data_IF_255649597827
#
_entry.id   IF_255649597827
#
_cell.length_a   1.000
_cell.length_b   1.000
_cell.length_c   1.000
_cell.angle_alpha   90.00
_cell.angle_beta   90.00
_cell.angle_gamma   90.00
#
_symmetry.space_group_name_H-M   'P 1'
#
loop_
_entity.id
_entity.type
_entity.pdbx_description
1 polymer ?
#
# COMPACT_ATOMS: atom_id res chain seq x y z
N UNK A 1 6.08 12.74 -24.70
CA UNK A 1 5.07 10.92 -24.91
C UNK A 1 4.29 10.86 -23.74
N UNK A 2 2.89 11.13 -23.51
CA UNK A 2 2.50 10.40 -22.11
C UNK A 2 2.13 9.66 -22.19
N UNK A 3 2.88 8.78 -20.91
CA UNK A 3 2.39 7.47 -20.58
C UNK A 3 1.08 7.53 -20.02
N UNK A 4 -0.06 6.77 -20.40
CA UNK A 4 -0.92 6.46 -19.64
C UNK A 4 -1.65 6.18 -18.57
N UNK A 5 -1.64 6.26 -17.41
CA UNK A 5 -1.92 6.02 -15.87
C UNK A 5 -2.83 4.89 -15.72
N UNK A 6 -2.98 3.54 -15.53
CA UNK A 6 -3.92 2.93 -15.70
C UNK A 6 -4.14 2.70 -14.06
N UNK A 7 -5.22 3.05 -13.37
CA UNK A 7 -5.73 2.67 -11.94
C UNK A 7 -6.35 1.23 -11.93
N UNK A 8 -6.15 0.37 -12.87
CA UNK A 8 -6.59 -1.03 -12.98
C UNK A 8 -4.87 -2.03 -12.77
N UNK A 9 -4.41 -1.30 -13.52
CA UNK A 9 -3.25 -2.16 -14.50
C UNK A 9 -1.57 -1.77 -13.24
N UNK A 10 -1.55 -0.37 -12.90
CA UNK A 10 -0.72 0.14 -12.07
C UNK A 10 -0.60 0.24 -10.90
N UNK A 11 0.30 0.11 -10.11
CA UNK A 11 0.48 0.24 -8.36
C UNK A 11 0.36 1.80 -7.82
N UNK A 12 -0.45 2.13 -7.67
CA UNK A 12 -0.05 3.55 -7.16
C UNK A 12 0.28 3.56 -5.44
N UNK A 13 1.70 3.85 -5.86
CA UNK A 13 2.57 4.80 -4.55
C UNK A 13 2.23 5.55 -3.75
N UNK A 14 1.87 5.51 -2.47
CA UNK A 14 1.89 6.89 -1.54
C UNK A 14 3.22 6.63 -1.02
N UNK A 15 4.23 7.85 -0.50
CA UNK A 15 5.17 7.72 0.49
C UNK A 15 4.73 8.83 1.16
N UNK A 16 4.67 9.03 2.63
CA UNK A 16 4.45 9.77 3.89
C UNK A 16 6.21 9.99 4.11
N UNK A 17 6.91 9.52 3.94
CA UNK A 17 8.59 9.90 4.66
C UNK A 17 9.20 11.16 5.02
N UNK A 18 8.08 12.30 4.71
CA UNK A 18 8.71 13.67 4.87
C UNK A 18 7.66 13.92 6.14
N UNK A 19 6.49 13.61 6.48
CA UNK A 19 5.79 13.42 7.55
C UNK A 19 5.56 13.06 9.14
N UNK A 20 7.12 12.92 9.07
CA UNK A 20 7.63 11.97 10.20
C UNK A 20 7.68 12.59 11.23
N UNK A 21 7.09 13.99 11.39
CA UNK A 21 7.09 14.49 13.13
C UNK A 21 5.59 14.50 13.73
N UNK A 22 4.98 13.87 14.69
CA UNK A 22 4.50 13.37 15.95
C UNK A 22 3.20 14.47 15.94
N UNK A 23 2.16 14.04 15.06
CA UNK A 23 1.15 15.10 14.89
C UNK A 23 -0.25 14.53 14.83
N UNK A 24 -0.66 14.42 15.64
CA UNK A 24 -2.80 14.12 15.29
C UNK A 24 -3.38 14.11 13.77
N UNK A 25 -3.04 15.23 13.25
CA UNK A 25 -3.43 15.64 11.94
C UNK A 25 -2.97 14.80 10.52
N UNK A 26 -1.95 13.83 10.67
CA UNK A 26 -1.63 13.27 9.76
C UNK A 26 -2.75 12.01 9.56
N UNK A 27 -3.51 11.44 10.49
CA UNK A 27 -4.22 10.33 10.36
C UNK A 27 -5.36 10.85 9.72
N UNK A 28 -5.68 12.21 9.93
CA UNK A 28 -7.36 12.71 9.16
C UNK A 28 -6.34 13.21 7.51
N UNK A 29 -5.14 13.77 7.38
CA UNK A 29 -4.95 13.68 6.05
C UNK A 29 -4.63 12.66 5.39
N UNK A 30 -4.31 11.61 5.79
CA UNK A 30 -4.57 10.02 5.41
C UNK A 30 -5.15 9.49 5.41
N UNK A 31 -6.57 9.80 6.22
CA UNK A 31 -8.04 9.27 5.84
C UNK A 31 -8.29 9.87 4.62
N UNK A 32 -8.31 11.75 4.77
CA UNK A 32 -9.03 12.23 3.25
C UNK A 32 -8.72 11.88 2.38
N UNK A 33 -7.10 11.26 2.03
CA UNK A 33 -6.74 10.95 1.01
C UNK A 33 -7.16 9.94 0.12
N UNK A 34 -6.77 8.80 1.39
CA UNK A 34 -6.98 7.12 1.06
C UNK A 34 -8.54 7.09 0.55
N UNK A 35 -9.45 7.68 1.64
CA UNK A 35 -11.00 8.22 1.40
C UNK A 35 -11.51 8.71 0.01
N UNK A 36 -10.57 9.64 -0.54
CA UNK A 36 -10.96 10.57 -2.12
C UNK A 36 -10.13 9.10 -3.14
N UNK A 37 -9.31 8.36 -2.64
CA UNK A 37 -9.11 7.42 -3.83
C UNK A 37 -10.08 5.95 -3.70
N UNK A 38 -10.52 5.98 -2.73
CA UNK A 38 -11.38 4.87 -2.13
C UNK A 38 -12.65 4.37 -3.32
N UNK A 39 -13.01 5.75 -3.99
CA UNK A 39 -13.83 5.41 -5.46
C UNK A 39 -13.08 5.49 -6.57
N UNK A 40 -11.75 5.70 -6.69
CA UNK A 40 -11.05 5.29 -7.98
C UNK A 40 -11.15 3.52 -7.93
N UNK A 41 -11.31 2.76 -8.89
CA UNK A 41 -11.11 1.68 -9.10
C UNK A 41 -9.84 1.52 -8.88
N UNK A 42 -8.76 1.44 -8.03
CA UNK A 42 -7.33 1.08 -7.49
C UNK A 42 -7.06 -0.52 -7.43
N UNK A 43 -6.54 -1.37 -8.14
CA UNK A 43 -6.83 -2.66 -7.75
C UNK A 43 -5.53 -2.49 -7.03
N UNK A 44 -4.52 -2.05 -6.86
CA UNK A 44 -3.32 -2.35 -6.29
C UNK A 44 -2.18 -1.04 -5.77
N UNK A 45 -1.94 -0.76 -4.47
CA UNK A 45 -1.46 0.39 -3.37
C UNK A 45 -0.52 -0.42 -2.99
N UNK A 46 0.52 0.70 -3.32
CA UNK A 46 1.96 0.89 -2.08
C UNK A 46 1.58 1.99 -1.27
N UNK A 47 2.58 1.69 0.27
CA UNK A 47 1.63 2.23 1.37
C UNK A 47 3.29 2.02 2.06
N UNK A 48 3.75 3.26 2.98
CA UNK A 48 4.57 3.27 3.98
C UNK A 48 4.18 3.20 5.27
N UNK A 49 3.13 3.87 5.40
CA UNK A 49 2.20 4.29 6.36
C UNK A 49 0.68 2.94 6.95
N UNK A 50 0.45 2.57 8.30
CA UNK A 50 -0.47 1.51 8.30
C UNK A 50 -1.68 2.54 8.13
N UNK A 51 -2.95 1.86 7.75
CA UNK A 51 -4.18 2.55 7.08
C UNK A 51 -5.16 1.40 7.28
N UNK A 52 -5.00 0.28 7.90
CA UNK A 52 -5.59 -1.19 7.37
C UNK A 52 -7.58 -1.16 7.88
N UNK A 53 -7.73 -0.44 8.36
CA UNK A 53 -9.38 -0.03 8.11
C UNK A 53 -10.11 1.22 7.30
N UNK A 54 -8.95 1.89 6.63
CA UNK A 54 -9.65 2.72 5.64
C UNK A 54 -9.50 2.04 4.33
N UNK A 55 -8.64 1.09 4.01
CA UNK A 55 -8.02 0.15 3.06
C UNK A 55 -9.34 -0.84 2.76
N UNK A 56 -9.79 -1.69 3.75
CA UNK A 56 -10.80 -2.23 3.92
C UNK A 56 -12.36 -2.10 3.39
N UNK A 57 -12.06 -0.82 3.51
CA UNK A 57 -13.60 0.22 2.89
C UNK A 57 -13.19 -0.49 1.12
N UNK A 58 -11.96 -0.21 0.59
CA UNK A 58 -12.03 0.45 -0.69
C UNK A 58 -12.65 -1.43 -1.76
N UNK A 59 -13.02 -0.89 -2.18
CA UNK A 59 -14.23 -2.17 -3.33
C UNK A 59 -13.13 -3.21 -4.06
N UNK A 60 -12.51 -2.69 -4.78
CA UNK A 60 -11.32 -3.02 -6.37
C UNK A 60 -10.36 -3.19 -5.48
N UNK A 61 -9.74 -3.15 -4.44
CA UNK A 61 -8.76 -3.07 -3.92
C UNK A 61 -8.19 -4.93 -3.70
N UNK A 62 -6.89 -5.39 -4.36
CA UNK A 62 -6.67 -6.62 -4.35
C UNK A 62 -5.30 -6.84 -4.20
N UNK A 63 -4.39 -5.83 -3.72
CA UNK A 63 -3.06 -6.21 -3.47
C UNK A 63 -3.05 -4.58 -2.61
N UNK A 64 -2.26 -4.86 -1.82
CA UNK A 64 -1.28 -3.74 -0.73
C UNK A 64 0.01 -4.15 -0.88
N UNK A 65 0.51 -3.37 -1.34
CA UNK A 65 2.60 -3.43 -0.51
C UNK A 65 2.80 -2.32 0.55
N UNK A 66 2.83 -3.16 1.33
CA UNK A 66 3.47 -2.96 2.64
C UNK A 66 5.29 -2.52 2.24
N UNK A 67 5.37 -1.20 2.13
CA UNK A 67 6.59 -0.74 1.56
C UNK A 67 7.53 0.09 2.65
N UNK A 68 8.93 -0.65 2.51
CA UNK A 68 9.89 -0.41 3.61
C UNK A 68 10.90 0.12 2.82
N UNK A 69 11.10 1.45 2.92
CA UNK A 69 12.03 2.46 2.61
C UNK A 69 14.21 1.79 3.01
N UNK A 70 14.55 1.68 2.12
CA UNK A 70 15.61 1.13 2.49
C UNK A 70 16.79 1.85 1.50
N UNK A 71 17.37 2.91 3.07
CA UNK A 71 18.98 3.58 1.82
C UNK A 71 18.38 5.00 2.04
N UNK A 72 18.78 6.49 2.47
CA UNK A 72 18.88 7.31 2.74
C UNK A 72 18.85 8.31 1.43
N UNK A 73 19.50 7.59 0.40
CA UNK A 73 19.83 8.74 -0.70
C UNK A 73 19.29 7.63 -2.10
N UNK A 74 18.11 7.89 -2.80
CA UNK A 74 17.60 7.38 -3.92
C UNK A 74 18.18 8.16 -5.11
N UNK A 75 18.83 7.80 -5.36
CA UNK A 75 18.74 8.02 -7.36
C UNK A 75 18.26 7.16 -8.45
N UNK A 76 17.87 7.63 -9.13
CA UNK A 76 17.56 7.03 -10.63
C UNK A 76 15.84 6.27 -10.10
N UNK A 77 15.49 4.94 -10.96
CA UNK A 77 14.00 4.76 -11.12
C UNK A 77 13.79 4.05 -9.96
N UNK A 78 12.28 4.14 -9.66
CA UNK A 78 11.55 3.35 -8.39
C UNK A 78 11.42 2.45 -8.57
N UNK A 79 11.50 1.22 -7.68
CA UNK A 79 11.22 -0.34 -7.55
C UNK A 79 10.78 -1.17 -6.87
N UNK A 80 9.89 -1.91 -6.43
CA UNK A 80 9.57 -2.71 -5.76
C UNK A 80 10.30 -4.45 -5.25
N UNK A 81 10.91 -4.53 -4.35
CA UNK A 81 11.46 -5.96 -4.45
C UNK A 81 10.71 -6.41 -2.95
N UNK A 82 10.90 -7.76 -3.40
CA UNK A 82 10.30 -8.48 -2.62
C UNK A 82 11.42 -8.73 -1.10
N UNK A 83 10.67 -8.53 0.02
CA UNK A 83 11.78 -8.86 1.27
C UNK A 83 12.82 -9.55 1.27
N UNK A 84 13.52 -9.77 1.69
CA UNK A 84 14.81 -10.88 2.22
C UNK A 84 14.27 -11.78 3.09
N UNK A 85 14.87 -13.13 2.85
CA UNK A 85 14.02 -13.94 4.33
C UNK A 85 14.45 -13.49 5.34
N UNK A 86 15.61 -12.97 5.58
CA UNK A 86 16.05 -13.04 7.39
C UNK A 86 15.38 -11.86 7.68
N UNK A 87 14.58 -11.03 7.01
CA UNK A 87 13.51 -10.53 7.37
C UNK A 87 11.96 -10.74 7.72
N UNK A 88 11.94 -11.91 7.80
CA UNK A 88 10.39 -13.28 8.02
C UNK A 88 9.74 -11.72 9.21
N UNK A 89 10.00 -11.35 10.07
CA UNK A 89 9.04 -10.26 11.07
C UNK A 89 8.44 -9.17 10.45
N UNK A 90 8.91 -8.80 8.97
CA UNK A 90 8.18 -8.15 8.56
C UNK A 90 6.64 -8.88 7.44
N UNK A 91 7.24 -9.90 7.29
CA UNK A 91 6.16 -11.00 6.34
C UNK A 91 4.77 -11.50 7.54
N UNK A 92 5.45 -11.81 8.43
CA UNK A 92 4.40 -12.10 9.81
C UNK A 92 3.52 -10.63 9.81
N UNK A 93 4.19 -9.18 10.04
CA UNK A 93 3.40 -8.41 9.44
C UNK A 93 2.08 -7.87 8.71
N UNK A 94 2.93 -8.27 7.51
CA UNK A 94 1.63 -8.15 6.09
C UNK A 94 0.85 -9.37 6.14
N UNK A 95 0.92 -10.20 6.50
CA UNK A 95 -0.15 -11.55 6.98
C UNK A 95 -1.34 -10.84 8.23
N UNK A 96 -0.52 -10.36 8.83
CA UNK A 96 -1.56 -9.95 9.83
C UNK A 96 -2.00 -9.20 9.38
N UNK A 97 -1.71 -7.67 9.11
CA UNK A 97 -3.11 -7.12 7.89
C UNK A 97 -3.46 -7.25 6.86
N UNK A 98 -3.35 -8.04 6.59
CA UNK A 98 -4.12 -9.58 5.34
C UNK A 98 -5.35 -9.49 5.94
N UNK A 99 -5.14 -10.26 7.29
CA UNK A 99 -6.20 -11.09 7.83
C UNK A 99 -6.82 -10.04 8.74
N UNK A 100 -6.17 -8.91 9.33
CA UNK A 100 -7.01 -7.03 9.66
C UNK A 100 -8.16 -7.13 8.44
N UNK A 101 -7.68 -6.57 7.51
CA UNK A 101 -8.31 -5.97 6.34
C UNK A 101 -9.45 -7.23 6.04
N UNK A 102 -9.41 -8.11 6.05
CA UNK A 102 -10.44 -8.96 5.84
C UNK A 102 -11.40 -8.99 6.35
N UNK A 103 -10.91 -9.81 7.86
CA UNK A 103 -11.36 -9.28 9.00
C UNK A 103 -12.91 -8.19 8.95
N UNK A 104 -12.40 -7.19 8.91
CA UNK A 104 -13.03 -5.54 8.56
C UNK A 104 -13.64 -5.53 7.15
N UNK A 105 -13.30 -6.29 6.38
CA UNK A 105 -13.97 -6.47 4.94
C UNK A 105 -15.37 -7.53 5.15
N UNK A 106 -15.44 -8.70 5.93
CA UNK A 106 -16.36 -9.44 6.45
C UNK A 106 -17.15 -8.44 7.03
N UNK A 107 -16.88 -7.71 8.30
CA UNK A 107 -17.95 -6.93 8.93
C UNK A 107 -18.84 -5.72 7.90
N UNK A 108 -17.85 -5.75 7.14
CA UNK A 108 -18.85 -4.41 6.06
C UNK A 108 -19.32 -5.42 5.27
N UNK A 109 -19.21 -6.58 5.10
CA UNK A 109 -19.94 -7.49 3.86
C UNK A 109 -21.21 -7.17 3.24
N UNK A 110 -21.91 -6.28 4.77
CA UNK A 110 -23.72 -6.48 4.35
C UNK A 110 -24.68 -5.98 3.41
N UNK A 111 -23.50 -5.02 2.36
CA UNK A 111 -24.01 -3.88 1.51
C UNK A 111 -23.14 -4.15 0.20
N UNK A 112 -22.12 -4.74 0.01
CA UNK A 112 -20.57 -4.53 -1.02
C UNK A 112 -20.10 -5.88 -1.48
N UNK A 113 -19.81 -6.31 -1.89
CA UNK A 113 -18.86 -7.31 -2.65
C UNK A 113 -17.74 -6.74 -2.82
N UNK A 114 -17.06 -7.05 -1.76
CA UNK A 114 -15.16 -7.06 -1.96
C UNK A 114 -14.62 -8.04 -2.24
N UNK A 115 -13.40 -7.54 -3.69
CA UNK A 115 -12.81 -8.61 -3.58
C UNK A 115 -11.91 -9.34 -2.50
N UNK A 116 -11.29 -10.31 -2.94
CA UNK A 116 -9.91 -10.55 -1.89
C UNK A 116 -8.54 -9.65 -1.93
N UNK A 117 -8.17 -9.30 -0.43
CA UNK A 117 -6.90 -8.67 -0.53
C UNK A 117 -5.45 -9.57 -0.57
N UNK A 118 -4.57 -9.21 -0.66
CA UNK A 118 -2.97 -9.97 -0.80
C UNK A 118 -2.60 -8.78 -0.28
N UNK A 119 -1.70 -8.79 1.06
CA UNK A 119 -0.72 -7.72 1.15
C UNK A 119 0.78 -8.37 1.24
N UNK A 120 1.31 -7.98 0.71
CA UNK A 120 2.97 -7.94 0.58
C UNK A 120 3.47 -6.99 1.15
N UNK A 121 4.72 -7.72 1.65
CA UNK A 121 5.84 -6.70 2.59
C UNK A 121 6.82 -6.30 1.30
N UNK A 122 7.31 -5.08 0.87
CA UNK A 122 8.17 -5.16 -0.28
C UNK A 122 9.61 -3.80 -0.04
N UNK A 123 10.49 -3.99 -0.13
CA UNK A 123 11.74 -3.09 0.02
C UNK A 123 11.50 -2.37 -1.33
N UNK A 124 11.30 -0.69 -1.10
CA UNK A 124 11.69 0.24 -2.20
C UNK A 124 12.78 0.18 -2.64
N UNK A 125 13.14 -0.13 -3.90
CA UNK A 125 14.83 0.19 -4.10
C UNK A 125 14.74 1.03 -5.50
N UNK A 126 16.17 1.44 -6.07
CA UNK A 126 16.77 2.34 -6.74
C UNK A 126 17.60 1.31 -7.90
N UNK A 127 17.83 1.34 -8.88
CA UNK A 127 18.45 0.75 -10.00
C UNK A 127 17.72 -0.23 -11.44
N UNK A 128 17.74 1.31 -12.09
CA UNK A 128 18.12 0.11 -13.49
C UNK A 128 18.58 -0.06 -13.68
N UNK A 129 18.60 -1.72 -13.20
CA UNK A 129 19.64 -3.02 -13.62
C UNK A 129 19.16 -3.55 -14.42
N UNK A 130 19.26 -2.93 -15.60
CA UNK A 130 19.08 -4.10 -17.25
C UNK A 130 19.65 -5.44 -16.78
N UNK A 131 19.23 -6.32 -16.67
CA UNK A 131 19.89 -7.53 -16.77
C UNK A 131 20.63 -8.00 -17.91
#
# INVERSE_FOLDING_TARGET
MRIPISLIDDTVYMSFAQLHYGYTPFTNLLTAVVSLIRYFPVSSLGLDYRCWDILAGMPYLREVKMVFETGRNLKGALGFLDIEEWRQGLKEKAERAEKDIRDERRKLSEVKRYADVEVRCVDLTKGGEVT
#
